data_IF_738588515017
#
_entry.id   IF_738588515017
#
_cell.length_a   1.000
_cell.length_b   1.000
_cell.length_c   1.000
_cell.angle_alpha   90.00
_cell.angle_beta   90.00
_cell.angle_gamma   90.00
#
_symmetry.space_group_name_H-M   'P 1'
#
loop_
_entity.id
_entity.type
_entity.pdbx_description
1 polymer ?
#
# COMPACT_ATOMS: atom_id res chain seq x y z
N UNK A 1 -7.83 0.42 10.97
CA UNK A 1 -8.55 1.59 11.10
C UNK A 1 -10.15 1.42 11.59
N UNK A 2 -10.84 0.77 10.61
CA UNK A 2 -11.70 -0.08 10.70
C UNK A 2 -11.86 -0.23 12.10
N UNK A 3 -10.94 -1.58 12.74
CA UNK A 3 -11.38 -2.41 13.69
C UNK A 3 -11.15 -1.81 14.84
N UNK A 4 -10.59 0.20 14.72
CA UNK A 4 -10.44 0.62 16.48
C UNK A 4 -11.34 1.96 16.02
N UNK A 5 -11.12 1.78 15.07
CA UNK A 5 -11.99 3.20 14.60
C UNK A 5 -13.10 3.20 13.89
N UNK A 6 -14.41 2.49 13.96
CA UNK A 6 -15.16 1.93 13.00
C UNK A 6 -16.34 3.19 12.30
N UNK A 7 -16.54 3.88 13.48
CA UNK A 7 -17.58 5.33 12.97
C UNK A 7 -16.96 6.59 12.26
N UNK A 8 -15.38 7.05 12.54
CA UNK A 8 -14.58 7.59 11.97
C UNK A 8 -13.96 7.01 10.56
N UNK A 9 -13.87 5.29 10.12
CA UNK A 9 -13.94 4.67 8.98
C UNK A 9 -14.50 4.79 7.79
N UNK A 10 -15.95 4.85 9.00
CA UNK A 10 -17.48 4.76 7.99
C UNK A 10 -16.89 6.53 7.17
N UNK A 11 -16.79 7.60 8.14
CA UNK A 11 -16.45 8.90 7.96
C UNK A 11 -15.65 8.66 6.88
N UNK A 12 -14.82 8.65 7.07
CA UNK A 12 -13.52 8.46 5.89
C UNK A 12 -14.01 8.11 4.39
N UNK A 13 -14.21 6.92 4.43
CA UNK A 13 -15.50 6.33 3.53
C UNK A 13 -16.35 7.18 2.55
N UNK A 14 -17.19 7.84 3.54
CA UNK A 14 -18.02 8.86 2.76
C UNK A 14 -17.26 10.37 2.15
N UNK A 15 -16.38 10.66 2.86
CA UNK A 15 -15.58 11.58 2.58
C UNK A 15 -14.90 11.51 1.36
N UNK A 16 -13.94 10.21 1.04
CA UNK A 16 -13.59 9.90 -0.17
C UNK A 16 -14.37 9.63 -1.51
N UNK A 17 -16.25 9.82 -1.40
CA UNK A 17 -16.87 9.49 -2.13
C UNK A 17 -17.42 11.15 -2.76
N UNK A 18 -17.93 11.88 -1.45
CA UNK A 18 -18.34 13.39 -1.57
C UNK A 18 -16.93 14.14 -2.08
N UNK A 19 -15.99 13.78 -1.84
CA UNK A 19 -14.88 15.31 -1.95
C UNK A 19 -13.95 14.24 -3.18
N UNK A 20 -14.26 12.92 -4.13
CA UNK A 20 -13.67 12.72 -5.30
C UNK A 20 -12.00 12.66 -4.68
N UNK A 21 -11.69 12.08 -3.73
CA UNK A 21 -10.45 11.95 -2.76
C UNK A 21 -9.49 10.67 -2.82
N UNK A 22 -8.32 10.79 -2.62
CA UNK A 22 -7.61 8.71 -2.01
C UNK A 22 -8.12 9.09 -0.90
N UNK A 23 -8.24 7.50 -0.32
CA UNK A 23 -8.30 7.19 0.99
C UNK A 23 -7.47 8.17 2.19
N UNK A 24 -6.01 8.26 1.73
CA UNK A 24 -4.99 9.08 2.54
C UNK A 24 -5.70 10.05 2.73
N UNK A 25 -5.97 11.31 2.02
CA UNK A 25 -6.42 12.41 1.64
C UNK A 25 -7.75 12.55 2.90
N UNK A 26 -8.86 11.98 2.50
CA UNK A 26 -9.98 11.20 3.29
C UNK A 26 -9.46 11.29 4.96
N UNK A 27 -8.70 10.46 5.54
CA UNK A 27 -8.29 10.08 6.10
C UNK A 27 -8.00 11.04 7.35
N UNK A 28 -7.00 12.06 6.40
CA UNK A 28 -6.11 13.29 6.76
C UNK A 28 -7.29 14.13 7.26
N UNK A 29 -8.39 14.17 6.83
CA UNK A 29 -9.31 14.88 6.87
C UNK A 29 -10.28 14.56 7.95
N UNK A 30 -10.26 13.53 8.04
CA UNK A 30 -11.54 12.78 9.14
C UNK A 30 -10.35 12.60 10.53
N UNK A 31 -9.35 11.90 9.92
CA UNK A 31 -8.91 11.49 11.83
C UNK A 31 -7.73 12.35 11.30
N UNK A 32 -7.14 12.84 10.72
CA UNK A 32 -5.70 13.87 11.26
C UNK A 32 -4.07 13.15 10.70
N UNK A 33 -4.64 11.88 10.49
CA UNK A 33 -3.82 11.23 10.26
C UNK A 33 -4.01 9.55 9.02
N UNK A 34 -2.63 9.68 8.59
CA UNK A 34 -3.28 8.39 7.08
C UNK A 34 -2.62 7.07 8.27
N UNK A 35 -2.91 6.42 7.01
CA UNK A 35 -2.78 4.83 8.00
C UNK A 35 -1.51 4.54 7.31
N UNK A 36 -0.51 5.13 6.21
CA UNK A 36 1.06 5.31 6.65
C UNK A 36 1.62 5.83 7.70
N UNK A 37 1.13 6.74 8.25
CA UNK A 37 1.20 6.96 9.31
C UNK A 37 1.48 6.47 10.04
N UNK A 38 0.16 6.03 10.76
CA UNK A 38 0.17 4.67 11.62
C UNK A 38 0.62 3.68 11.73
N UNK A 39 0.52 3.23 10.22
CA UNK A 39 2.03 1.80 10.06
C UNK A 39 3.21 1.86 10.25
N UNK A 40 4.06 3.47 10.08
CA UNK A 40 5.19 3.85 10.51
C UNK A 40 5.22 3.79 11.49
N UNK A 41 4.76 4.41 12.41
CA UNK A 41 4.67 4.49 13.69
C UNK A 41 4.66 3.65 14.50
N UNK A 42 3.68 2.46 14.21
CA UNK A 42 3.63 0.85 14.69
C UNK A 42 5.28 0.28 14.24
N UNK A 43 5.55 0.43 12.82
CA UNK A 43 6.96 0.03 12.63
C UNK A 43 8.20 0.54 13.43
N UNK A 44 8.09 1.83 13.98
CA UNK A 44 9.29 2.42 14.77
C UNK A 44 8.83 2.04 16.04
N UNK A 45 7.83 1.60 16.67
CA UNK A 45 7.50 1.22 18.07
C UNK A 45 8.39 -0.24 18.44
N UNK A 46 7.83 -0.93 17.64
CA UNK A 46 8.10 -2.92 17.17
C UNK A 46 9.42 -2.56 17.02
N UNK A 47 10.66 -1.67 16.62
CA UNK A 47 12.00 -1.68 16.75
C UNK A 47 12.34 -2.44 15.20
N UNK A 48 11.39 -2.17 14.22
CA UNK A 48 11.84 -2.71 12.74
C UNK A 48 12.72 -1.59 12.29
N UNK A 49 13.54 -2.32 11.24
CA UNK A 49 14.30 -1.68 10.61
C UNK A 49 13.82 -0.26 9.99
N UNK A 50 14.66 0.62 10.04
CA UNK A 50 14.04 2.08 9.57
C UNK A 50 13.68 1.94 8.17
N UNK A 51 14.26 0.99 7.22
CA UNK A 51 13.86 1.05 5.55
C UNK A 51 12.62 0.56 6.28
N UNK A 52 11.83 -0.40 6.30
CA UNK A 52 10.90 -0.55 6.64
C UNK A 52 9.63 0.38 7.26
N UNK A 53 10.93 0.67 8.15
CA UNK A 53 9.06 1.98 8.86
C UNK A 53 8.96 3.40 7.39
N UNK A 54 10.31 3.42 6.90
CA UNK A 54 10.62 4.46 5.36
C UNK A 54 9.38 3.91 4.41
N UNK A 55 9.77 2.37 4.34
CA UNK A 55 8.63 2.24 2.81
C UNK A 55 7.15 1.72 3.36
N UNK A 56 6.95 1.44 4.33
CA UNK A 56 5.34 1.58 5.24
C UNK A 56 4.72 3.36 5.20
N UNK A 57 5.89 4.04 5.84
CA UNK A 57 5.18 5.46 5.60
C UNK A 57 4.65 6.60 3.86
N UNK A 58 6.24 6.26 3.47
CA UNK A 58 6.72 7.50 2.28
C UNK A 58 6.57 6.42 0.92
N UNK A 59 5.52 5.00 1.23
CA UNK A 59 5.23 4.40 -0.49
C UNK A 59 3.98 5.65 -1.07
N UNK A 60 3.19 6.51 -0.58
CA UNK A 60 2.58 7.54 -1.32
C UNK A 60 3.52 9.35 -1.18
N UNK A 61 4.62 8.75 -0.88
CA UNK A 61 5.30 9.96 -1.06
C UNK A 61 7.22 9.74 -1.22
N UNK A 62 7.81 8.81 -2.58
CA UNK A 62 8.83 8.21 -2.16
C UNK A 62 10.06 9.09 -2.34
N UNK A 63 9.78 10.39 -2.72
CA UNK A 63 10.91 11.16 -2.96
C UNK A 63 11.09 11.79 -2.00
N UNK A 64 10.66 11.75 -1.00
CA UNK A 64 11.00 12.27 0.86
C UNK A 64 11.98 11.17 1.44
N UNK A 65 12.10 9.81 0.98
CA UNK A 65 12.66 8.83 1.07
C UNK A 65 14.33 9.20 1.29
N UNK A 66 14.75 9.04 1.89
CA UNK A 66 16.33 9.39 2.61
C UNK A 66 17.02 7.90 3.12
N UNK A 67 16.87 6.67 3.09
CA UNK A 67 17.62 5.75 3.97
C UNK A 67 17.28 4.37 2.91
N UNK A 68 16.11 4.25 2.78
CA UNK A 68 15.68 3.37 1.95
C UNK A 68 14.91 3.85 0.47
N UNK A 69 15.28 4.58 0.26
CA UNK A 69 14.76 4.91 -1.28
C UNK A 69 14.36 4.11 -2.65
N UNK A 70 15.24 2.89 -2.45
CA UNK A 70 14.87 2.03 -3.78
C UNK A 70 13.82 0.83 -3.06
N UNK A 71 13.32 0.51 -1.81
CA UNK A 71 12.66 -0.19 -1.29
C UNK A 71 11.30 0.83 -1.33
N UNK A 72 11.51 1.93 -1.07
CA UNK A 72 10.09 2.85 -1.00
C UNK A 72 9.48 3.19 -1.81
N UNK A 73 10.46 3.34 -3.37
CA UNK A 73 10.27 3.38 -4.63
C UNK A 73 9.31 1.86 -5.24
N UNK A 74 9.92 0.79 -4.85
CA UNK A 74 9.42 -0.29 -5.20
C UNK A 74 7.92 -1.14 -4.63
N UNK A 75 7.60 -0.23 -3.23
CA UNK A 75 6.71 -0.50 -2.70
C UNK A 75 5.41 0.46 -3.59
N UNK A 76 5.81 1.89 -4.04
CA UNK A 76 4.98 2.53 -4.48
C UNK A 76 4.64 1.96 -5.80
N UNK A 77 5.89 1.77 -6.76
CA UNK A 77 5.55 0.73 -8.36
C UNK A 77 4.14 -0.14 -7.94
N UNK A 78 5.08 -0.78 -6.73
CA UNK A 78 3.55 -2.21 -6.83
C UNK A 78 2.39 -1.58 -6.22
N UNK A 79 2.13 -0.65 -5.38
CA UNK A 79 1.35 0.11 -5.20
C UNK A 79 -0.11 0.44 -6.39
N UNK A 80 0.76 1.39 -7.10
CA UNK A 80 0.38 1.71 -8.95
C UNK A 80 0.09 0.97 -9.74
N UNK A 81 0.95 -0.49 -9.98
CA UNK A 81 0.58 -1.34 -10.38
C UNK A 81 -0.63 -2.09 -10.50
N UNK A 82 -0.79 -2.83 -8.81
CA UNK A 82 -1.80 -3.48 -8.54
C UNK A 82 -3.53 -2.41 -8.79
N UNK A 83 -3.56 -1.12 -8.49
CA UNK A 83 -4.32 -0.16 -8.59
C UNK A 83 -4.46 0.06 -10.11
N UNK A 84 -3.86 -0.26 -11.34
CA UNK A 84 -3.83 0.10 -12.85
C UNK A 84 -4.42 -0.98 -13.07
N UNK A 85 -4.51 -2.20 -12.56
CA UNK A 85 -5.03 -3.58 -13.00
C UNK A 85 -6.42 -4.06 -12.08
N UNK A 86 -6.55 -2.86 -11.00
CA UNK A 86 -8.02 -2.97 -10.42
C UNK A 86 -7.78 -4.09 -9.29
N UNK A 87 -7.02 -4.62 -8.84
CA UNK A 87 -6.26 -5.87 -7.80
C UNK A 87 -6.71 -4.79 -6.76
N UNK A 88 -7.96 -5.52 -6.15
CA UNK A 88 -8.44 -5.41 -4.52
C UNK A 88 -9.00 -4.02 -4.94
N UNK A 89 -9.39 -3.69 -3.42
CA UNK A 89 -9.77 -2.27 -3.14
C UNK A 89 -9.36 -1.73 -2.00
N UNK A 90 -8.34 -1.02 -2.19
CA UNK A 90 -7.80 0.17 -0.97
C UNK A 90 -8.72 1.19 -0.53
N UNK A 91 -9.56 0.95 -0.83
CA UNK A 91 -11.11 1.83 -0.02
C UNK A 91 -11.72 3.41 -0.83
N UNK A 92 -10.67 3.38 -2.54
CA UNK A 92 -10.94 4.88 -3.23
C UNK A 92 -10.58 3.95 -4.88
N UNK A 93 -10.81 4.89 -5.25
CA UNK A 93 -11.34 4.29 -7.07
C UNK A 93 -9.97 5.13 -7.58
N UNK A 94 -8.97 5.78 -6.99
CA UNK A 94 -7.81 6.47 -7.60
C UNK A 94 -6.56 5.58 -8.14
N UNK A 95 -6.33 5.86 -9.55
CA UNK A 95 -5.28 5.10 -9.94
C UNK A 95 -4.65 5.90 -9.62
N UNK A 96 -3.08 5.74 -9.35
CA UNK A 96 -2.24 7.12 -8.73
C UNK A 96 -1.04 7.14 -9.80
N UNK A 97 -0.75 8.12 -10.24
CA UNK A 97 0.52 8.04 -11.03
C UNK A 97 1.63 7.56 -10.60
N UNK A 98 2.75 6.74 -11.17
CA UNK A 98 3.81 6.58 -10.60
C UNK A 98 5.17 7.74 -10.51
N UNK A 99 5.48 8.36 -9.57
CA UNK A 99 6.45 9.62 -9.09
C UNK A 99 7.26 9.41 -9.70
N UNK A 100 7.75 10.37 -10.53
CA UNK A 100 9.52 10.83 -11.46
C UNK A 100 10.11 9.75 -11.06
N UNK A 101 10.60 10.44 -9.27
CA UNK A 101 11.68 9.72 -8.89
C UNK A 101 12.02 8.68 -8.82
N UNK A 102 10.82 7.34 -8.74
CA UNK A 102 10.80 6.26 -9.17
C UNK A 102 11.61 5.39 -10.05
N UNK A 103 11.80 6.27 -11.04
CA UNK A 103 12.13 5.67 -12.41
C UNK A 103 13.68 6.02 -12.29
N UNK A 104 13.95 7.28 -11.79
CA UNK A 104 15.48 7.19 -11.37
C UNK A 104 16.01 6.79 -10.65
N UNK A 105 15.30 6.04 -9.39
CA UNK A 105 15.84 5.30 -8.23
C UNK A 105 15.91 3.87 -8.28
N UNK A 106 14.85 3.11 -9.11
CA UNK A 106 14.79 1.67 -9.97
C UNK A 106 15.59 1.26 -10.97
N UNK A 107 15.88 2.42 -11.67
CA UNK A 107 16.40 2.15 -13.05
C UNK A 107 16.01 0.98 -13.77
N UNK A 108 15.06 1.12 -14.00
CA UNK A 108 13.79 -0.22 -14.57
C UNK A 108 14.44 0.17 -16.39
N UNK A 109 15.23 -0.91 -16.89
CA UNK A 109 14.83 -0.87 -18.74
C UNK A 109 13.41 -1.38 -19.15
N UNK A 110 13.09 -0.60 -20.34
CA UNK A 110 11.64 -0.65 -20.90
C UNK A 110 11.67 -1.78 -21.09
N UNK A 111 12.62 -3.19 -20.98
CA UNK A 111 12.22 -4.35 -21.05
C UNK A 111 12.47 -5.15 -19.82
N UNK A 112 12.85 -4.77 -19.06
CA UNK A 112 12.87 -5.02 -17.56
C UNK A 112 10.83 -4.87 -17.18
N UNK A 113 10.50 -4.02 -17.51
CA UNK A 113 9.11 -3.33 -17.27
C UNK A 113 8.08 -4.20 -18.24
N UNK A 114 8.56 -4.52 -19.35
CA UNK A 114 7.89 -5.63 -20.27
C UNK A 114 7.88 -6.79 -19.79
N UNK A 115 8.65 -7.20 -18.90
CA UNK A 115 8.62 -8.57 -18.60
C UNK A 115 7.94 -8.58 -17.33
N UNK A 116 8.34 -7.33 -16.04
CA UNK A 116 7.65 -7.80 -15.19
C UNK A 116 5.97 -7.62 -15.56
N UNK A 117 5.38 -6.70 -16.45
CA UNK A 117 3.94 -6.48 -16.94
C UNK A 117 3.40 -8.25 -17.44
N UNK A 118 4.49 -8.90 -18.26
CA UNK A 118 3.93 -10.10 -18.74
C UNK A 118 3.85 -11.06 -17.73
N UNK A 119 5.18 -10.87 -16.68
CA UNK A 119 4.40 -11.81 -15.09
C UNK A 119 3.94 -11.74 -14.54
N UNK A 120 3.08 -10.34 -14.29
CA UNK A 120 2.22 -9.88 -13.50
C UNK A 120 1.43 -11.05 -12.91
N UNK A 121 0.08 -11.42 -13.72
CA UNK A 121 -0.48 -12.22 -13.30
C UNK A 121 -0.21 -13.25 -12.73
N UNK A 122 0.70 -14.42 -13.48
CA UNK A 122 1.19 -15.36 -12.98
C UNK A 122 1.65 -15.10 -11.63
N UNK A 123 2.78 -14.25 -11.21
CA UNK A 123 3.53 -13.90 -10.12
C UNK A 123 2.35 -13.51 -9.00
N UNK A 124 1.21 -12.89 -8.86
CA UNK A 124 0.06 -12.52 -8.58
C UNK A 124 -0.51 -13.48 -8.17
N UNK A 125 -0.70 -14.16 -9.04
CA UNK A 125 -1.87 -15.92 -8.31
C UNK A 125 -0.69 -16.52 -7.35
N UNK A 126 0.08 -16.63 -7.81
CA UNK A 126 1.11 -17.48 -6.89
C UNK A 126 1.60 -16.96 -5.56
N UNK A 127 1.60 -15.82 -5.26
CA UNK A 127 1.46 -14.61 -3.74
C UNK A 127 -0.27 -14.84 -3.76
N UNK A 128 -1.22 -14.98 -4.49
CA UNK A 128 -2.43 -15.39 -3.73
C UNK A 128 -2.88 -16.26 -2.65
N UNK A 129 -1.72 -17.72 -3.24
CA UNK A 129 -1.95 -18.90 -2.55
C UNK A 129 -1.57 -18.31 -1.13
N UNK A 130 -0.67 -17.18 -0.72
CA UNK A 130 -0.51 -17.24 0.96
C UNK A 130 -1.33 -16.32 1.43
N UNK A 131 -2.07 -15.62 0.85
CA UNK A 131 -3.19 -15.06 1.03
C UNK A 131 -4.57 -15.95 1.82
N UNK A 132 -4.56 -16.46 0.59
CA UNK A 132 -5.54 -17.95 1.06
C UNK A 132 -5.70 -18.47 2.25
N UNK A 133 -3.82 -18.65 2.83
CA UNK A 133 -3.78 -19.29 3.86
C UNK A 133 -3.81 -18.76 5.17
N UNK A 134 -3.34 -17.20 4.89
CA UNK A 134 -3.64 -15.97 6.17
C UNK A 134 -5.21 -15.97 6.67
N UNK A 135 -5.80 -16.47 5.15
CA UNK A 135 -7.55 -16.08 5.83
C UNK A 135 -8.66 -17.87 6.62
N UNK A 136 -7.55 -18.71 6.54
CA UNK A 136 -8.04 -19.72 7.07
C UNK A 136 -8.30 -19.76 8.75
N UNK A 137 -9.48 -19.28 8.99
CA UNK A 137 -9.80 -19.36 10.55
C UNK A 137 -8.89 -21.10 11.08
N UNK A 138 -8.15 -20.24 12.38
CA UNK A 138 -7.74 -21.69 13.17
C UNK A 138 -8.99 -22.39 13.20
N UNK A 139 -8.54 -23.69 12.85
CA UNK A 139 -9.22 -24.87 13.59
C UNK A 139 -9.39 -25.22 14.69
N UNK A 140 -11.08 -24.96 15.64
CA UNK A 140 -10.76 -25.53 16.54
C UNK A 140 -10.69 -26.91 17.08
N UNK A 141 -9.60 -27.23 18.06
CA UNK A 141 -9.95 -28.73 18.60
C UNK A 141 -11.00 -29.22 18.55
N UNK A 142 -11.23 -30.19 18.00
CA UNK A 142 -11.82 -31.13 17.86
C UNK A 142 -11.48 -31.52 19.48
N UNK A 143 -12.56 -31.84 20.56
CA UNK A 143 -12.98 -32.59 21.90
C UNK A 143 -13.13 -33.82 21.49
#
# INVERSE_FOLDING_TARGET
MDQYLPDQFERVLQTVVQEHCSIAEAERMVIGVTHSDIGRWLAENWNLPVQLAEAIGLHHEPDRAKQASRLVGLVHLADCLVRMEQIGYPGDDIVPEVHPSVWDTLRLSPEAIERLLASFYTEFERSSVFLQLANEEPKTPVE
#
